data_IF_947162688271
#
_entry.id   IF_947162688271
#
_cell.length_a   1.000
_cell.length_b   1.000
_cell.length_c   1.000
_cell.angle_alpha   90.00
_cell.angle_beta   90.00
_cell.angle_gamma   90.00
#
_symmetry.space_group_name_H-M   'P 1'
#
loop_
_entity.id
_entity.type
_entity.pdbx_description
1 polymer ?
#
# COMPACT_ATOMS: atom_id res chain seq x y z
N UNK A 1 30.36 26.09 16.17
CA UNK A 1 31.25 25.34 14.65
C UNK A 1 29.43 24.60 15.03
N UNK A 2 28.38 25.25 13.98
CA UNK A 2 27.11 24.51 13.75
C UNK A 2 27.37 22.93 12.71
N UNK A 3 27.34 21.92 13.34
CA UNK A 3 27.36 20.65 12.26
C UNK A 3 25.69 20.81 11.78
N UNK A 4 26.23 21.25 10.68
CA UNK A 4 24.94 20.88 9.55
C UNK A 4 24.94 19.66 8.66
N UNK A 5 25.04 18.68 9.79
CA UNK A 5 24.06 17.10 9.63
C UNK A 5 23.71 17.18 8.30
N UNK A 6 24.42 17.24 7.25
CA UNK A 6 23.44 17.07 5.88
C UNK A 6 22.67 15.48 5.49
N UNK A 7 22.08 15.78 5.98
CA UNK A 7 20.63 14.51 5.51
C UNK A 7 20.88 14.22 4.49
N UNK A 8 21.93 12.92 3.96
CA UNK A 8 21.81 12.60 2.55
C UNK A 8 20.47 11.46 2.69
N UNK A 9 19.36 11.93 2.17
CA UNK A 9 18.75 11.27 1.80
C UNK A 9 19.39 9.50 1.48
N UNK A 10 19.07 8.45 2.15
CA UNK A 10 19.24 7.35 1.61
C UNK A 10 18.68 6.59 -0.22
N UNK A 11 19.77 6.48 -0.81
CA UNK A 11 19.65 6.22 -1.81
C UNK A 11 18.60 4.79 -2.42
N UNK A 12 17.67 4.63 -1.74
CA UNK A 12 17.43 2.94 -1.73
C UNK A 12 15.83 3.55 -1.28
N UNK A 13 15.54 4.65 -1.01
CA UNK A 13 14.01 5.38 -0.14
C UNK A 13 13.13 5.18 -2.05
N UNK A 14 11.83 4.66 -2.05
CA UNK A 14 10.93 4.58 -2.57
C UNK A 14 9.70 4.99 -1.90
N UNK A 15 9.29 6.29 -2.75
CA UNK A 15 7.95 7.12 -2.73
C UNK A 15 6.40 6.02 -3.12
N UNK A 16 5.60 5.91 -2.17
CA UNK A 16 4.54 5.23 -2.48
C UNK A 16 3.14 6.50 -2.50
N UNK A 17 2.48 6.06 -3.19
CA UNK A 17 1.30 6.69 -3.37
C UNK A 17 0.13 5.82 -2.13
N UNK A 18 -0.28 6.07 -1.30
CA UNK A 18 -1.39 5.26 -0.74
C UNK A 18 -2.60 6.21 -0.77
N UNK A 19 -3.45 5.33 -1.38
CA UNK A 19 -4.94 5.87 -1.69
C UNK A 19 -6.22 5.35 -0.74
N UNK A 20 -6.62 5.74 0.22
CA UNK A 20 -7.36 4.81 0.92
C UNK A 20 -8.69 4.82 0.08
N UNK A 21 -9.17 3.52 -0.03
CA UNK A 21 -10.78 3.56 -0.64
C UNK A 21 -11.89 4.11 -0.10
N UNK A 22 -12.33 3.68 1.03
CA UNK A 22 -13.15 4.28 2.07
C UNK A 22 -13.76 5.76 1.90
N UNK A 23 -12.11 6.68 1.84
CA UNK A 23 -12.63 8.19 1.56
C UNK A 23 -11.73 8.88 0.50
N UNK A 24 -11.03 8.28 -0.57
CA UNK A 24 -10.44 8.76 -1.44
C UNK A 24 -9.05 9.41 -1.06
N UNK A 25 -8.98 9.12 0.50
CA UNK A 25 -7.59 10.22 1.12
C UNK A 25 -6.03 9.76 0.53
N UNK A 26 -5.56 10.53 -0.07
CA UNK A 26 -3.77 10.26 -0.57
C UNK A 26 -2.80 10.66 0.26
N UNK A 27 -2.18 9.70 0.56
CA UNK A 27 -0.77 9.56 1.48
C UNK A 27 0.15 9.32 1.09
N UNK A 28 1.23 9.80 0.79
CA UNK A 28 2.82 10.27 0.39
C UNK A 28 3.74 9.62 1.39
N UNK A 29 4.15 8.19 1.34
CA UNK A 29 5.06 7.42 2.04
C UNK A 29 6.28 7.17 1.24
N UNK A 30 7.73 7.41 2.20
CA UNK A 30 8.80 7.39 1.73
C UNK A 30 9.09 5.89 2.68
N UNK A 31 9.64 4.94 2.13
CA UNK A 31 10.05 3.63 2.87
C UNK A 31 11.26 2.64 1.88
N UNK A 32 12.20 2.37 2.80
CA UNK A 32 12.85 1.98 1.80
C UNK A 32 12.56 0.55 0.88
N UNK A 33 13.08 0.57 -0.09
CA UNK A 33 12.69 -1.19 -1.26
C UNK A 33 12.80 -2.36 -0.53
N UNK A 34 13.71 -2.21 1.04
CA UNK A 34 14.58 -3.31 1.60
C UNK A 34 12.99 -3.74 2.28
N UNK A 35 12.03 -2.85 2.98
CA UNK A 35 11.12 -2.86 4.02
C UNK A 35 9.94 -3.79 3.67
N UNK A 36 9.24 -4.21 4.88
CA UNK A 36 8.39 -5.55 4.15
C UNK A 36 7.36 -5.18 4.15
N UNK A 37 6.06 -5.81 3.40
CA UNK A 37 4.50 -4.98 3.51
C UNK A 37 4.06 -4.77 4.89
N UNK A 38 4.10 -5.58 5.67
CA UNK A 38 3.67 -5.77 6.83
C UNK A 38 4.24 -4.28 7.52
N UNK A 39 5.60 -4.09 7.94
CA UNK A 39 5.91 -2.86 8.36
C UNK A 39 5.12 -1.09 7.57
N UNK A 40 5.24 -1.03 6.34
CA UNK A 40 4.01 -0.02 5.54
C UNK A 40 2.53 -0.50 6.00
N UNK A 41 2.00 -1.81 6.64
CA UNK A 41 0.61 -1.70 6.69
C UNK A 41 0.66 -1.18 8.08
N UNK A 42 1.73 -1.45 9.16
CA UNK A 42 1.76 -0.95 10.58
C UNK A 42 1.83 0.58 10.32
N UNK A 43 2.82 1.24 9.46
CA UNK A 43 3.12 2.98 9.72
C UNK A 43 1.88 3.53 9.10
N UNK A 44 1.05 2.86 8.01
CA UNK A 44 -0.07 3.39 7.14
C UNK A 44 -1.29 3.23 8.13
N UNK A 45 -1.28 2.37 9.23
CA UNK A 45 -2.45 2.20 9.96
C UNK A 45 -2.33 3.23 11.63
N UNK A 46 -0.89 3.39 11.09
CA UNK A 46 -0.44 4.33 12.58
C UNK A 46 -1.11 6.25 12.10
N UNK A 47 -0.85 6.36 10.84
CA UNK A 47 -0.81 7.67 10.05
C UNK A 47 -2.41 7.55 9.92
N UNK A 48 -3.11 6.61 9.31
CA UNK A 48 -4.31 6.03 8.85
C UNK A 48 -5.16 5.32 9.37
N UNK A 49 -5.79 5.58 10.92
CA UNK A 49 -6.07 4.06 11.35
C UNK A 49 -7.83 3.82 10.25
N UNK A 50 -7.54 2.59 10.57
CA UNK A 50 -8.34 1.72 9.20
C UNK A 50 -9.82 1.87 10.34
N UNK A 51 -10.57 2.34 9.84
CA UNK A 51 -12.17 2.27 10.20
C UNK A 51 -12.65 1.16 10.70
N UNK A 52 -12.73 0.22 10.00
CA UNK A 52 -13.28 -1.49 10.25
C UNK A 52 -11.44 -1.80 10.70
N UNK A 53 -12.27 -2.69 11.72
CA UNK A 53 -10.61 -3.77 12.32
C UNK A 53 -10.41 -4.85 11.58
N UNK A 54 -11.40 -5.09 10.21
CA UNK A 54 -10.99 -6.52 9.72
C UNK A 54 -10.21 -6.34 8.83
N UNK A 55 -8.90 -5.43 8.49
CA UNK A 55 -7.70 -5.38 8.26
C UNK A 55 -7.41 -4.50 6.92
N UNK A 56 -6.06 -4.32 6.50
CA UNK A 56 -5.90 -3.16 5.57
C UNK A 56 -5.18 -4.29 4.13
N UNK A 57 -6.06 -4.00 3.00
CA UNK A 57 -5.94 -4.81 1.88
C UNK A 57 -4.84 -4.13 0.85
N UNK A 58 -3.76 -3.90 1.07
CA UNK A 58 -3.15 -2.96 -0.13
C UNK A 58 -2.57 -3.84 -1.42
N UNK A 59 -3.58 -3.37 -2.28
CA UNK A 59 -3.46 -3.82 -3.86
C UNK A 59 -2.85 -2.75 -4.51
N UNK A 60 -1.97 -3.47 -5.33
CA UNK A 60 -0.97 -2.58 -6.30
C UNK A 60 -1.23 -3.39 -7.78
N UNK A 61 -1.60 -2.45 -8.56
CA UNK A 61 -1.37 -3.34 -10.06
C UNK A 61 -2.67 -4.35 -10.15
N UNK A 62 -3.72 -4.29 -9.42
CA UNK A 62 -4.67 -5.16 -9.30
C UNK A 62 -4.14 -6.13 -8.33
N UNK A 63 -3.05 -6.63 -7.92
CA UNK A 63 -2.63 -7.52 -6.97
C UNK A 63 -2.44 -7.04 -5.75
N UNK A 64 -3.19 -8.37 -4.31
CA UNK A 64 -2.83 -7.69 -3.70
C UNK A 64 -1.87 -8.28 -2.84
N UNK A 65 -1.00 -6.97 -2.37
CA UNK A 65 0.54 -7.31 -1.71
C UNK A 65 0.20 -7.73 -0.39
N UNK A 66 1.34 -9.24 -0.05
CA UNK A 66 1.41 -10.34 0.53
C UNK A 66 2.04 -9.59 2.16
N UNK A 67 1.93 -9.70 3.19
CA UNK A 67 2.46 -8.69 4.37
C UNK A 67 3.97 -9.67 4.61
N UNK A 68 4.07 -10.87 4.35
CA UNK A 68 5.24 -11.56 3.85
C UNK A 68 6.58 -11.36 3.05
N UNK A 69 6.31 -10.21 2.57
CA UNK A 69 6.71 -10.03 0.92
C UNK A 69 7.19 -8.66 1.06
N UNK A 70 8.37 -8.50 0.45
CA UNK A 70 9.21 -7.42 0.40
C UNK A 70 8.55 -5.72 -0.49
N UNK A 71 8.76 -5.33 -1.00
CA UNK A 71 9.04 -3.68 -1.61
C UNK A 71 9.09 -4.46 -3.19
N UNK A 72 10.55 -4.43 -3.44
CA UNK A 72 11.59 -4.91 -4.24
C UNK A 72 11.09 -5.80 -4.74
N UNK A 73 10.27 -7.38 -3.59
CA UNK A 73 9.52 -8.17 -4.70
C UNK A 73 8.45 -7.79 -5.60
N UNK A 74 7.62 -6.73 -5.14
CA UNK A 74 6.93 -6.16 -6.32
C UNK A 74 7.52 -5.44 -7.76
N UNK A 75 8.53 -5.36 -7.78
CA UNK A 75 9.12 -4.27 -8.45
C UNK A 75 8.83 -2.86 -8.35
N UNK A 76 8.70 -2.58 -6.71
CA UNK A 76 8.85 -1.84 -6.49
C UNK A 76 9.97 -0.70 -5.96
N UNK A 77 10.48 -0.41 -6.79
CA UNK A 77 11.88 0.46 -6.91
C UNK A 77 12.19 1.45 -7.38
N UNK A 78 12.97 2.54 -7.10
CA UNK A 78 13.01 4.12 -7.28
C UNK A 78 13.56 3.92 -8.94
N UNK A 79 13.97 3.05 -9.58
CA UNK A 79 14.25 2.92 -11.10
C UNK A 79 13.14 2.75 -12.32
N UNK A 80 11.80 2.64 -11.51
CA UNK A 80 10.65 2.86 -11.98
C UNK A 80 9.94 3.76 -12.49
N UNK A 81 10.50 5.15 -11.86
CA UNK A 81 10.45 6.37 -11.98
C UNK A 81 10.39 6.96 -13.29
N UNK A 82 9.44 7.13 -14.71
CA UNK A 82 10.14 7.77 -15.80
C UNK A 82 9.95 9.06 -15.67
N UNK A 83 10.71 9.43 -16.54
CA UNK A 83 11.67 11.18 -16.41
C UNK A 83 10.43 12.17 -16.21
N UNK A 84 8.97 12.08 -16.07
CA UNK A 84 7.90 12.54 -15.99
C UNK A 84 7.72 13.05 -14.39
N UNK A 85 8.37 12.28 -13.29
CA UNK A 85 8.32 13.27 -12.27
C UNK A 85 7.22 12.68 -11.16
N UNK A 86 6.34 11.82 -11.92
CA UNK A 86 5.71 11.32 -10.85
C UNK A 86 5.46 9.71 -10.84
N UNK A 87 6.07 9.36 -8.96
CA UNK A 87 6.07 8.16 -9.12
C UNK A 87 5.00 7.46 -9.44
N UNK A 88 5.24 6.39 -10.00
CA UNK A 88 3.87 5.26 -10.73
C UNK A 88 3.64 4.24 -9.69
N UNK A 89 4.01 4.61 -8.67
CA UNK A 89 3.77 3.30 -7.53
C UNK A 89 2.24 3.94 -6.61
N UNK A 90 1.34 3.86 -6.96
CA UNK A 90 -0.21 3.71 -6.62
C UNK A 90 -0.12 2.58 -5.95
N UNK A 91 -0.86 2.55 -4.30
CA UNK A 91 -1.09 1.23 -3.59
C UNK A 91 -2.29 1.74 -3.41
N UNK A 92 -3.59 1.26 -3.17
CA UNK A 92 -5.27 1.28 -3.20
C UNK A 92 -4.66 -0.04 -1.40
N UNK A 93 -5.37 0.92 -0.43
CA UNK A 93 -5.79 0.82 0.80
C UNK A 93 -7.51 0.63 0.88
N UNK A 94 -7.58 -0.82 0.52
CA UNK A 94 -9.56 -1.01 0.87
C UNK A 94 -9.32 -1.68 2.10
N UNK A 95 -10.02 -0.88 2.79
CA UNK A 95 -10.55 -1.16 4.47
C UNK A 95 -12.21 -1.42 4.37
N UNK A 96 -12.49 -1.27 3.24
CA UNK A 96 -14.39 -1.22 3.21
C UNK A 96 -14.99 -2.58 3.61
N UNK A 97 -14.19 -3.64 3.15
CA UNK A 97 -15.11 -5.26 3.12
C UNK A 97 -14.17 -6.03 4.06
N UNK A 98 -14.89 -6.61 4.90
CA UNK A 98 -14.68 -7.50 5.77
C UNK A 98 -14.15 -8.77 5.18
N UNK A 99 -12.78 -9.11 5.47
CA UNK A 99 -12.05 -9.99 4.54
C UNK A 99 -12.75 -11.54 4.01
N UNK A 100 -13.86 -11.78 5.02
CA UNK A 100 -14.33 -12.74 5.33
C UNK A 100 -15.92 -13.03 4.44
N UNK A 101 -15.57 -12.42 3.16
CA UNK A 101 -16.78 -13.13 2.18
C UNK A 101 -16.38 -13.18 1.18
N UNK A 102 -15.21 -14.22 0.54
CA UNK A 102 -15.67 -15.21 -0.72
C UNK A 102 -16.59 -15.92 -0.25
N UNK A 103 -18.17 -15.94 -0.33
CA UNK A 103 -19.28 -16.78 0.02
C UNK A 103 -19.80 -16.07 -1.50
N UNK A 104 -19.32 -16.90 -2.91
CA UNK A 104 -20.34 -17.39 -3.56
C UNK A 104 -21.83 -17.01 -3.80
N UNK A 105 -22.43 -16.31 -5.11
CA UNK A 105 -23.00 -16.43 -5.81
C UNK A 105 -23.73 -17.84 -6.21
N UNK A 106 -24.56 -18.22 -5.76
CA UNK A 106 -25.37 -19.27 -6.09
C UNK A 106 -26.60 -18.67 -6.70
N UNK A 107 -27.25 -18.82 -7.71
CA UNK A 107 -28.50 -18.85 -8.17
C UNK A 107 -28.96 -20.21 -8.27
N UNK A 108 -30.34 -20.04 -7.92
CA UNK A 108 -31.64 -21.47 -7.80
C UNK A 108 -32.53 -20.72 -7.81
N UNK A 109 -33.16 -20.84 -9.19
CA UNK A 109 -34.99 -19.91 -9.12
C UNK A 109 -35.62 -21.64 -8.92
N UNK A 110 -36.05 -21.75 -7.94
CA UNK A 110 -37.36 -22.86 -8.54
C UNK A 110 -38.57 -22.44 -7.99
N UNK A 111 -39.45 -22.50 -8.53
CA UNK A 111 -40.92 -22.04 -8.87
C UNK A 111 -41.64 -23.73 -8.57
N UNK A 112 -42.07 -23.94 -7.66
CA UNK A 112 -43.79 -24.22 -7.50
C UNK A 112 -44.38 -24.02 -6.58
#
# INVERSE_FOLDING_TARGET
MSSSTTVIPPVNQVQLTITRKSDGELLLLTVDEKSIVSELKAELKSRLPPQHEQGCRLIYKGKVLKSKRTLKHYGLTKNHQPPTGIGNTNIVMDDSKNWKSDSSSSSSEVSD
#
